data_IF_099638261154
#
_entry.id   IF_099638261154
#
_cell.length_a   1.000
_cell.length_b   1.000
_cell.length_c   1.000
_cell.angle_alpha   90.00
_cell.angle_beta   90.00
_cell.angle_gamma   90.00
#
_symmetry.space_group_name_H-M   'P 1'
#
loop_
_entity.id
_entity.type
_entity.pdbx_description
1 polymer ?
#
# COMPACT_ATOMS: atom_id res chain seq x y z
N UNK A 1 -0.18 15.59 -21.09
CA UNK A 1 -0.59 14.94 -20.33
C UNK A 1 -1.82 13.82 -20.23
N UNK A 2 -2.63 13.67 -21.56
CA UNK A 2 -2.59 12.14 -22.00
C UNK A 2 -2.36 11.08 -21.51
N UNK A 3 -0.58 10.79 -22.59
CA UNK A 3 -0.03 9.95 -22.80
C UNK A 3 0.82 9.66 -21.35
N UNK A 4 0.80 10.26 -20.27
CA UNK A 4 1.07 10.78 -18.79
C UNK A 4 0.19 9.41 -18.21
N UNK A 5 -0.78 9.97 -17.99
CA UNK A 5 -1.97 9.08 -17.85
C UNK A 5 -2.27 7.66 -18.26
N UNK A 6 -2.31 7.38 -19.57
CA UNK A 6 -2.35 6.05 -20.31
C UNK A 6 -1.39 5.08 -19.58
N UNK A 7 -0.06 5.93 -19.59
CA UNK A 7 0.89 4.98 -19.23
C UNK A 7 1.11 4.34 -17.60
N UNK A 8 0.61 5.29 -16.64
CA UNK A 8 0.11 4.72 -15.81
C UNK A 8 -1.01 3.64 -15.59
N UNK A 9 -1.97 3.98 -16.38
CA UNK A 9 -3.00 3.18 -15.97
C UNK A 9 -2.94 2.14 -17.37
N UNK A 10 -2.36 2.03 -17.96
CA UNK A 10 -1.56 0.50 -19.00
C UNK A 10 -1.48 -0.79 -17.85
N UNK A 11 -2.06 -1.61 -18.21
CA UNK A 11 -1.14 -2.93 -17.85
C UNK A 11 -1.45 -4.11 -18.47
N UNK A 12 -0.30 -4.86 -18.72
CA UNK A 12 -0.47 -6.31 -19.85
C UNK A 12 -0.52 -7.52 -18.86
N UNK A 13 -0.54 -7.38 -17.10
CA UNK A 13 -0.19 -8.22 -16.30
C UNK A 13 -1.61 -9.30 -15.97
N UNK A 14 -2.23 -9.47 -17.09
CA UNK A 14 -2.89 -9.96 -16.89
C UNK A 14 -4.16 -10.46 -15.69
N UNK A 15 -4.79 -11.70 -15.25
CA UNK A 15 -5.30 -12.19 -14.13
C UNK A 15 -4.18 -11.99 -12.82
N UNK A 16 -3.01 -12.26 -13.04
CA UNK A 16 -1.80 -12.43 -11.80
C UNK A 16 -1.79 -11.01 -11.18
N UNK A 17 -1.68 -9.86 -11.58
CA UNK A 17 -1.87 -8.73 -11.19
C UNK A 17 -3.59 -8.67 -10.23
N UNK A 18 -4.56 -9.10 -10.36
CA UNK A 18 -5.84 -9.09 -9.89
C UNK A 18 -5.50 -10.30 -8.70
N UNK A 19 -4.95 -11.51 -8.81
CA UNK A 19 -4.87 -12.54 -7.66
C UNK A 19 -4.02 -11.99 -6.95
N UNK A 20 -3.04 -10.77 -6.68
CA UNK A 20 -2.00 -10.25 -6.04
C UNK A 20 -2.65 -8.81 -5.23
N UNK A 21 -3.40 -8.05 -5.51
CA UNK A 21 -3.10 -6.52 -5.50
C UNK A 21 -4.82 -6.92 -4.41
N UNK A 22 -5.79 -7.97 -5.00
CA UNK A 22 -6.82 -7.93 -4.20
C UNK A 22 -6.87 -8.31 -3.10
N UNK A 23 -5.92 -9.25 -2.30
CA UNK A 23 -5.99 -9.51 -0.98
C UNK A 23 -4.96 -8.63 -0.79
N UNK A 24 -3.70 -8.08 -1.05
CA UNK A 24 -2.42 -7.28 -0.81
C UNK A 24 -3.59 -6.07 -0.40
N UNK A 25 -4.07 -5.36 -1.09
CA UNK A 25 -4.54 -4.21 -0.92
C UNK A 25 -5.81 -4.09 -0.12
N UNK A 26 -6.67 -5.27 0.41
CA UNK A 26 -7.35 -5.60 1.47
C UNK A 26 -6.70 -5.62 2.90
N UNK A 27 -5.73 -6.41 2.70
CA UNK A 27 -4.92 -6.53 4.01
C UNK A 27 -4.13 -4.95 4.20
N UNK A 28 -3.53 -4.31 3.92
CA UNK A 28 -3.11 -3.02 3.64
C UNK A 28 -4.17 -1.84 3.94
N UNK A 29 -5.35 -1.90 4.01
CA UNK A 29 -6.33 -1.25 3.79
C UNK A 29 -7.00 -1.61 5.20
N UNK A 30 -6.95 -2.57 6.04
CA UNK A 30 -7.11 -3.03 7.24
C UNK A 30 -6.20 -2.52 8.18
N UNK A 31 -5.05 -2.31 7.79
CA UNK A 31 -3.60 -2.18 8.34
C UNK A 31 -3.77 -0.69 8.96
N UNK A 32 -4.28 0.55 7.88
CA UNK A 32 -4.47 1.41 7.89
C UNK A 32 -5.57 2.26 8.60
N UNK A 33 -6.80 1.13 8.70
CA UNK A 33 -7.80 1.03 9.36
C UNK A 33 -7.49 1.10 11.51
N UNK A 34 -6.66 0.32 11.28
CA UNK A 34 -5.93 0.11 12.70
C UNK A 34 -5.66 1.23 12.85
N UNK A 35 -4.70 2.16 12.03
CA UNK A 35 -4.01 3.18 12.52
C UNK A 35 -4.84 4.49 12.71
N UNK A 36 -5.84 4.59 11.38
CA UNK A 36 -6.72 5.90 11.11
C UNK A 36 -7.66 5.66 12.29
N UNK A 37 -8.12 4.85 12.22
CA UNK A 37 -9.92 4.63 12.98
C UNK A 37 -9.76 3.67 14.36
N UNK A 38 -8.65 3.08 14.71
CA UNK A 38 -8.58 1.99 15.90
C UNK A 38 -9.59 0.83 15.43
N UNK A 39 -9.75 0.88 14.13
CA UNK A 39 -10.53 -0.45 13.91
C UNK A 39 -9.97 -2.13 13.82
N UNK A 40 -10.60 -3.05 14.00
CA UNK A 40 -9.83 -4.71 13.98
C UNK A 40 -8.77 -4.38 15.17
N UNK A 41 -9.16 -3.73 16.52
CA UNK A 41 -8.22 -3.63 17.30
C UNK A 41 -6.89 -3.18 17.25
N UNK A 42 -7.33 -2.23 16.19
CA UNK A 42 -5.77 -1.03 16.58
C UNK A 42 -6.06 0.26 17.22
N UNK A 43 -4.74 0.94 17.39
CA UNK A 43 -4.53 1.92 19.00
C UNK A 43 -5.29 3.55 17.63
N UNK A 44 -5.57 3.71 16.56
CA UNK A 44 -5.86 4.55 16.43
C UNK A 44 -4.84 5.94 15.78
N UNK A 45 -4.58 6.75 15.65
CA UNK A 45 -4.24 7.86 15.29
C UNK A 45 -3.41 8.31 16.28
N UNK A 46 -3.76 8.59 17.60
CA UNK A 46 -3.14 8.93 18.62
C UNK A 46 -1.95 8.16 19.05
N UNK A 47 -2.56 7.00 19.44
CA UNK A 47 -1.67 5.43 19.93
C UNK A 47 -0.89 5.01 19.04
N UNK A 48 -1.06 5.18 17.69
CA UNK A 48 -0.29 4.90 16.62
C UNK A 48 1.22 5.85 16.46
N UNK A 49 0.18 7.46 16.53
CA UNK A 49 1.11 8.08 16.41
C UNK A 49 2.31 8.33 18.29
N UNK A 50 1.91 8.26 18.94
CA UNK A 50 2.85 7.45 20.56
C UNK A 50 4.01 6.73 19.76
N UNK A 51 3.50 5.50 19.49
CA UNK A 51 4.35 4.70 18.73
C UNK A 51 5.11 4.75 17.59
N UNK A 52 5.02 5.55 16.75
CA UNK A 52 5.95 6.19 15.63
C UNK A 52 6.99 7.19 16.38
N UNK A 53 6.75 7.98 17.79
CA UNK A 53 7.34 8.78 17.80
C UNK A 53 8.52 7.81 19.15
N UNK A 54 7.96 7.09 19.36
CA UNK A 54 9.13 6.07 20.31
C UNK A 54 9.78 5.10 19.39
N UNK A 55 9.79 5.13 17.89
CA UNK A 55 10.28 4.35 16.94
C UNK A 55 11.40 5.80 16.80
N UNK A 56 11.27 6.81 16.82
CA UNK A 56 12.28 8.24 16.51
C UNK A 56 11.35 8.72 15.08
N UNK A 57 10.57 8.27 14.95
CA UNK A 57 9.81 9.01 13.53
C UNK A 57 8.68 10.42 13.90
N UNK A 58 9.13 11.30 13.72
CA UNK A 58 8.89 12.46 14.58
C UNK A 58 8.36 13.82 13.81
N UNK A 59 7.14 14.16 13.37
CA UNK A 59 6.13 14.42 14.88
C UNK A 59 5.59 12.85 14.51
N UNK A 60 5.37 12.06 15.45
CA UNK A 60 4.68 10.87 15.61
C UNK A 60 3.04 10.78 15.43
N UNK A 61 2.31 11.90 14.87
CA UNK A 61 1.24 11.56 15.05
C UNK A 61 1.23 12.21 13.33
N UNK A 62 1.63 13.11 12.68
CA UNK A 62 2.23 13.27 11.03
C UNK A 62 2.58 11.74 10.50
N UNK A 63 3.60 11.09 11.17
CA UNK A 63 3.93 10.06 10.22
C UNK A 63 2.70 8.94 10.59
N UNK A 64 2.07 8.94 11.61
CA UNK A 64 0.62 7.95 12.12
C UNK A 64 -0.41 8.38 10.74
N UNK A 65 -0.48 10.01 10.55
CA UNK A 65 -1.36 9.54 9.61
C UNK A 65 -0.92 9.82 7.96
N UNK A 66 0.17 9.62 8.17
CA UNK A 66 0.60 9.44 7.00
C UNK A 66 0.86 7.97 5.90
N UNK A 67 1.06 7.52 7.38
CA UNK A 67 1.57 5.96 7.12
C UNK A 67 0.19 4.96 6.66
N UNK A 68 -1.16 5.32 7.64
CA UNK A 68 -2.12 4.70 7.87
C UNK A 68 -2.93 5.36 6.66
N UNK A 69 -3.06 6.81 6.04
CA UNK A 69 -3.86 7.35 4.55
C UNK A 69 -2.86 6.66 3.65
N UNK A 70 -1.39 5.91 3.95
CA UNK A 70 -1.09 5.20 2.13
C UNK A 70 -1.20 3.93 2.59
N UNK A 71 -1.62 3.06 3.48
CA UNK A 71 -2.14 1.85 3.74
C UNK A 71 -3.61 1.92 3.12
N UNK A 72 -4.54 2.74 4.12
CA UNK A 72 -6.07 2.93 3.71
C UNK A 72 -6.14 3.05 2.27
N UNK A 73 -6.05 4.31 1.94
CA UNK A 73 -6.76 4.53 0.80
C UNK A 73 -5.72 3.89 -0.35
N UNK A 74 -4.27 3.59 -0.39
CA UNK A 74 -3.52 2.70 -1.23
C UNK A 74 -3.90 1.31 -1.31
N UNK A 75 -4.22 0.78 0.04
CA UNK A 75 -4.95 -0.42 -0.21
C UNK A 75 -5.91 -0.39 -0.37
N UNK A 76 -7.21 0.60 -0.27
CA UNK A 76 -8.25 0.37 -1.30
C UNK A 76 -8.28 0.86 -3.07
N UNK A 77 -7.48 1.80 -3.41
CA UNK A 77 -6.47 1.88 -4.72
C UNK A 77 -6.33 0.39 -5.41
N UNK A 78 -5.86 -0.50 -4.69
CA UNK A 78 -4.60 -1.57 -5.28
C UNK A 78 -5.96 -2.12 -5.25
N UNK A 79 -6.92 -2.80 -4.29
CA UNK A 79 -8.20 -3.59 -4.57
C UNK A 79 -8.60 -3.49 -5.38
N UNK A 80 -9.25 -1.59 -5.83
CA UNK A 80 -10.12 -1.44 -6.60
C UNK A 80 -9.52 -1.77 -8.48
N UNK A 81 -7.86 -1.42 -8.32
CA UNK A 81 -7.02 -1.38 -9.28
C UNK A 81 -7.46 0.29 -10.03
N UNK A 82 -7.08 1.21 -9.27
CA UNK A 82 -7.65 2.38 -9.41
C UNK A 82 -6.33 3.08 -9.22
N UNK A 83 -5.40 3.33 -10.02
CA UNK A 83 -4.50 4.51 -10.49
C UNK A 83 -3.19 3.89 -9.79
N UNK A 84 -3.33 2.02 -10.05
CA UNK A 84 -2.65 0.93 -9.11
C UNK A 84 -0.92 1.20 -9.17
N UNK A 85 -0.20 1.56 -10.05
CA UNK A 85 1.16 1.70 -10.26
C UNK A 85 1.62 2.81 -9.12
N UNK A 86 0.98 4.68 -8.86
CA UNK A 86 1.10 4.79 -8.10
C UNK A 86 0.94 4.84 -6.52
N UNK A 87 -0.47 4.01 -6.37
CA UNK A 87 -0.42 3.45 -4.93
C UNK A 87 0.09 2.54 -5.12
N UNK A 88 0.65 1.77 -5.75
CA UNK A 88 1.70 0.46 -5.42
C UNK A 88 2.60 1.12 -5.25
N UNK A 89 4.02 1.96 -5.49
CA UNK A 89 4.91 2.76 -5.01
C UNK A 89 4.73 3.10 -3.97
N UNK A 90 3.54 3.89 -3.06
CA UNK A 90 3.42 4.63 -2.50
C UNK A 90 3.34 3.49 -1.00
N UNK A 91 2.43 2.70 -1.58
CA UNK A 91 2.57 1.51 -0.21
C UNK A 91 3.59 0.49 0.13
N UNK A 92 4.54 0.27 -1.55
CA UNK A 92 6.16 -0.31 -1.07
C UNK A 92 6.73 1.06 -0.09
N UNK A 93 7.06 2.02 -0.56
CA UNK A 93 7.71 3.21 0.19
C UNK A 93 6.95 3.04 1.78
N UNK A 94 6.26 2.64 2.25
CA UNK A 94 5.26 2.53 3.19
C UNK A 94 5.98 1.26 3.95
N UNK A 95 6.04 0.12 3.46
CA UNK A 95 6.35 -0.92 3.95
C UNK A 95 8.26 -1.13 3.74
N UNK A 96 8.30 -0.70 3.17
CA UNK A 96 10.06 0.04 3.51
C UNK A 96 10.63 0.67 4.67
N UNK A 97 9.89 1.96 5.20
CA UNK A 97 10.13 2.13 5.82
C UNK A 97 9.80 1.57 7.66
N UNK A 98 8.61 0.53 7.29
CA UNK A 98 7.98 -0.16 8.25
C UNK A 98 9.27 -1.36 8.75
N UNK A 99 10.04 -1.63 7.32
CA UNK A 99 10.96 -2.62 7.12
C UNK A 99 11.61 -1.98 8.54
N UNK A 100 12.62 -0.88 8.40
CA UNK A 100 13.95 -0.37 8.56
C UNK A 100 13.37 0.42 10.09
N UNK A 101 12.44 1.02 10.32
CA UNK A 101 12.26 1.52 11.64
C UNK A 101 11.23 0.95 12.79
N UNK A 102 10.71 0.19 12.49
CA UNK A 102 9.97 -1.20 13.22
C UNK A 102 10.67 -2.46 13.68
N UNK A 103 10.42 -2.88 12.16
CA UNK A 103 11.22 -4.78 12.20
C UNK A 103 12.33 -5.26 11.85
N UNK A 104 13.44 -4.21 11.54
CA UNK A 104 14.64 -4.91 10.97
C UNK A 104 14.95 -5.32 12.63
N UNK A 105 14.95 -4.95 13.52
CA UNK A 105 15.61 -4.88 15.25
C UNK A 105 15.34 -6.91 15.26
N UNK A 106 14.27 -6.55 15.25
CA UNK A 106 13.48 -7.86 15.35
C UNK A 106 13.95 -9.40 14.54
N UNK A 107 14.71 -9.21 13.74
CA UNK A 107 15.31 -10.14 12.34
C UNK A 107 13.69 -10.38 11.66
N UNK A 108 14.27 -11.41 11.43
CA UNK A 108 13.18 -12.15 9.83
C UNK A 108 11.61 -12.30 10.40
N UNK A 109 11.33 -13.45 11.36
CA UNK A 109 10.52 -13.89 11.85
C UNK A 109 9.02 -13.00 12.26
N UNK A 110 8.06 -13.32 12.17
CA UNK A 110 7.03 -12.41 12.44
C UNK A 110 6.86 -12.57 13.46
N UNK A 111 7.01 -14.19 14.48
CA UNK A 111 6.55 -14.49 15.80
C UNK A 111 7.74 -14.12 16.71
N UNK A 112 8.47 -13.18 16.10
CA UNK A 112 9.44 -12.08 17.18
C UNK A 112 9.10 -10.46 16.61
N UNK A 113 8.15 -10.23 15.74
CA UNK A 113 7.58 -9.02 15.48
C UNK A 113 8.74 -8.64 14.00
N UNK A 114 9.37 -9.85 13.61
CA UNK A 114 10.38 -9.35 12.65
C UNK A 114 9.91 -8.68 11.30
N UNK A 115 10.19 -8.44 10.42
CA UNK A 115 9.99 -7.82 8.96
C UNK A 115 9.52 -8.68 7.90
N UNK A 116 9.60 -10.18 8.10
CA UNK A 116 9.02 -11.05 7.13
C UNK A 116 7.93 -10.84 6.03
N UNK A 117 6.52 -10.27 6.67
CA UNK A 117 5.50 -9.79 6.56
C UNK A 117 5.25 -8.66 5.39
N UNK A 118 6.10 -7.36 6.22
CA UNK A 118 6.51 -6.26 5.78
C UNK A 118 7.02 -6.46 4.69
N UNK A 119 7.99 -7.27 4.25
CA UNK A 119 8.90 -7.59 3.01
C UNK A 119 8.48 -8.41 2.03
N UNK A 120 7.19 -9.22 2.48
CA UNK A 120 6.45 -9.69 1.36
C UNK A 120 5.07 -8.81 0.80
N UNK A 121 4.86 -7.67 1.90
CA UNK A 121 3.92 -6.67 0.82
C UNK A 121 5.06 -5.79 0.08
N UNK A 122 5.85 -5.50 0.35
CA UNK A 122 7.22 -4.75 -0.12
C UNK A 122 6.90 -4.98 -1.54
N UNK A 123 7.65 -7.00 -1.53
CA UNK A 123 7.58 -7.23 -2.50
C UNK A 123 6.70 -7.52 -4.05
N UNK A 124 5.53 -7.84 -3.17
CA UNK A 124 4.46 -7.64 -4.06
C UNK A 124 3.83 -6.67 -4.78
N UNK A 125 3.76 -5.32 -3.84
CA UNK A 125 3.76 -3.54 -3.86
C UNK A 125 4.91 -3.23 -5.16
N UNK A 126 6.01 -3.37 -5.21
CA UNK A 126 6.73 -2.73 -6.13
C UNK A 126 6.47 -3.78 -7.27
N UNK A 127 6.04 -5.17 -7.28
CA UNK A 127 5.59 -5.77 -8.45
C UNK A 127 4.13 -5.46 -8.98
N UNK A 128 3.19 -4.85 -8.43
CA UNK A 128 2.64 -3.81 -9.03
C UNK A 128 2.56 -3.04 -9.47
N UNK A 129 3.57 -2.13 -8.86
CA UNK A 129 4.40 -0.94 -9.16
C UNK A 129 4.71 -0.73 -10.66
N UNK A 130 5.42 -1.71 -10.93
CA UNK A 130 6.06 -2.40 -12.31
C UNK A 130 5.01 -2.69 -13.05
N UNK A 131 4.14 -3.60 -13.09
CA UNK A 131 3.00 -4.47 -14.08
C UNK A 131 1.82 -3.27 -13.99
N UNK A 132 1.13 -2.69 -12.78
CA UNK A 132 0.34 -2.27 -13.50
C UNK A 132 -1.41 -3.21 -12.79
N UNK A 133 -2.24 -2.74 -12.93
CA UNK A 133 -3.26 -3.19 -12.46
C UNK A 133 -3.73 -4.88 -12.89
N UNK A 134 -3.16 -4.94 -13.98
CA UNK A 134 -3.79 -6.16 -15.04
C UNK A 134 -5.56 -6.49 -14.80
N UNK A 135 -6.01 -7.40 -15.34
CA UNK A 135 -7.16 -7.16 -15.44
C UNK A 135 -8.42 -6.99 -14.41
N UNK A 136 -10.00 -6.52 -15.02
CA UNK A 136 -10.87 -6.81 -13.95
C UNK A 136 -10.21 -5.02 -12.91
N UNK A 137 -9.97 -4.02 -13.57
CA UNK A 137 -9.28 -2.68 -12.96
C UNK A 137 -10.07 -1.93 -13.32
N UNK A 138 -10.58 -0.69 -11.99
CA UNK A 138 -10.85 0.58 -12.81
C UNK A 138 -9.64 1.40 -13.62
N UNK A 139 -8.49 1.20 -13.68
CA UNK A 139 -7.73 1.34 -14.54
C UNK A 139 -8.12 1.37 -16.22
N UNK A 140 -8.19 0.01 -16.06
CA UNK A 140 -8.81 -1.16 -17.64
C UNK A 140 -10.06 0.52 -18.00
N UNK A 141 -11.03 0.63 -17.21
CA UNK A 141 -11.85 1.46 -17.80
C UNK A 141 -11.77 3.25 -17.95
N UNK A 142 -10.59 3.39 -17.43
CA UNK A 142 -9.90 4.88 -17.46
C UNK A 142 -9.22 4.93 -18.85
N UNK A 143 -8.23 3.90 -18.89
CA UNK A 143 -7.39 3.51 -20.04
C UNK A 143 -8.35 3.17 -21.66
N UNK A 144 -9.29 2.64 -21.49
CA UNK A 144 -10.33 2.78 -22.63
C UNK A 144 -10.73 4.20 -23.14
N UNK A 145 -11.49 4.85 -21.27
CA UNK A 145 -12.00 5.97 -21.87
C UNK A 145 -11.17 7.38 -22.96
N UNK A 146 -9.98 6.95 -22.53
CA UNK A 146 -8.60 8.12 -23.08
C UNK A 146 -8.37 7.53 -24.46
N UNK A 147 -8.26 6.31 -25.30
CA UNK A 147 -7.88 5.99 -26.11
C UNK A 147 -9.12 6.34 -27.00
N UNK A 148 -10.52 6.71 -26.75
CA UNK A 148 -11.59 6.89 -27.45
C UNK A 148 -12.12 7.72 -27.72
N UNK A 149 -11.06 9.20 -27.66
CA UNK A 149 -11.43 10.42 -27.37
C UNK A 149 -10.20 10.86 -27.78
#
# INVERSE_FOLDING_TARGET
MKALVTKLVSSNAGVAALVLRVPVGLTLAAHGAQKLFAWFGGYGLEGTGQYMASLGLEPGFLMALLAGSAEFFGGLALALGLLTRPAAAVSAFTMLIAIFSAHIQNGLFLSNGGYEYALVLFAVTVSLAITGAGRLAVDNVIARALTTT
#
